data_IF_773065560107
#
_entry.id   IF_773065560107
#
_cell.length_a   1.000
_cell.length_b   1.000
_cell.length_c   1.000
_cell.angle_alpha   90.00
_cell.angle_beta   90.00
_cell.angle_gamma   90.00
#
_symmetry.space_group_name_H-M   'P 1'
#
loop_
_entity.id
_entity.type
_entity.pdbx_description
1 polymer ?
#
# COMPACT_ATOMS: atom_id res chain seq x y z
N UNK A 1 -45.73 -67.70 -37.61
CA UNK A 1 -44.65 -66.72 -38.57
C UNK A 1 -45.06 -65.24 -38.08
N UNK A 2 -44.09 -65.07 -37.06
CA UNK A 2 -44.39 -63.76 -36.36
C UNK A 2 -42.73 -62.70 -36.72
N UNK A 3 -42.67 -61.72 -37.14
CA UNK A 3 -41.95 -60.82 -37.97
C UNK A 3 -41.96 -59.68 -36.66
N UNK A 4 -40.58 -59.68 -35.77
CA UNK A 4 -40.37 -58.59 -34.93
C UNK A 4 -39.58 -57.54 -35.24
N UNK A 5 -40.07 -56.21 -35.52
CA UNK A 5 -39.29 -55.12 -36.04
C UNK A 5 -38.54 -55.30 -34.57
N UNK A 6 -37.12 -54.98 -35.00
CA UNK A 6 -36.48 -54.09 -33.62
C UNK A 6 -36.42 -52.28 -33.96
N UNK A 7 -36.61 -52.10 -33.17
CA UNK A 7 -36.41 -49.97 -33.48
C UNK A 7 -35.10 -49.88 -32.42
N UNK A 8 -34.65 -49.22 -33.58
CA UNK A 8 -33.19 -48.49 -32.98
C UNK A 8 -33.19 -47.20 -32.45
N UNK A 9 -33.19 -47.02 -31.17
CA UNK A 9 -32.99 -45.87 -30.52
C UNK A 9 -31.90 -45.10 -30.30
N UNK A 10 -31.56 -44.29 -31.57
CA UNK A 10 -30.16 -43.27 -31.52
C UNK A 10 -30.15 -42.71 -30.37
N UNK A 11 -29.17 -42.53 -29.09
CA UNK A 11 -28.96 -41.23 -28.45
C UNK A 11 -28.10 -40.42 -28.50
N UNK A 12 -28.82 -39.40 -29.13
CA UNK A 12 -27.99 -38.29 -29.34
C UNK A 12 -27.23 -37.22 -28.36
N UNK A 13 -26.83 -37.68 -27.54
CA UNK A 13 -25.53 -36.67 -26.40
C UNK A 13 -25.16 -35.66 -26.87
N UNK A 14 -25.60 -34.67 -26.72
CA UNK A 14 -25.18 -33.36 -26.69
C UNK A 14 -24.30 -32.98 -25.68
N UNK A 15 -23.05 -32.77 -26.35
CA UNK A 15 -22.13 -32.23 -25.16
C UNK A 15 -22.70 -30.67 -25.44
N UNK A 16 -22.95 -29.86 -24.32
CA UNK A 16 -22.62 -28.92 -23.85
C UNK A 16 -21.45 -28.22 -23.80
N UNK A 17 -20.60 -27.69 -24.82
CA UNK A 17 -19.45 -27.26 -24.60
C UNK A 17 -19.58 -25.61 -23.83
N UNK A 18 -19.32 -26.11 -22.54
CA UNK A 18 -19.53 -24.73 -22.27
C UNK A 18 -18.34 -23.60 -22.60
N UNK A 19 -18.10 -22.79 -22.97
CA UNK A 19 -17.15 -22.16 -23.56
C UNK A 19 -17.20 -20.66 -22.21
N UNK A 20 -16.23 -20.45 -20.99
CA UNK A 20 -15.60 -20.26 -20.23
C UNK A 20 -14.93 -18.52 -21.37
N UNK A 21 -16.25 -17.72 -20.89
CA UNK A 21 -15.80 -16.24 -21.76
C UNK A 21 -14.50 -15.83 -20.85
N UNK A 22 -13.08 -15.99 -21.19
CA UNK A 22 -12.13 -15.73 -20.47
C UNK A 22 -12.54 -14.19 -20.60
N UNK A 23 -12.55 -13.77 -19.95
CA UNK A 23 -12.95 -11.81 -20.19
C UNK A 23 -11.27 -11.48 -20.45
N UNK A 24 -11.32 -10.87 -21.74
CA UNK A 24 -10.25 -10.67 -22.88
C UNK A 24 -10.33 -9.41 -21.82
N UNK A 25 -9.08 -8.84 -21.74
CA UNK A 25 -8.55 -7.73 -21.52
C UNK A 25 -8.82 -6.52 -21.92
N UNK A 26 -9.54 -5.52 -21.69
CA UNK A 26 -9.81 -4.24 -22.55
C UNK A 26 -8.69 -3.91 -22.78
N UNK A 27 -8.67 -3.75 -24.02
CA UNK A 27 -7.73 -2.85 -24.89
C UNK A 27 -7.25 -1.27 -24.18
N UNK A 28 -5.91 -1.09 -24.03
CA UNK A 28 -5.84 0.42 -23.19
C UNK A 28 -6.37 1.58 -24.13
N UNK A 29 -7.31 2.89 -23.53
CA UNK A 29 -7.86 3.67 -24.08
C UNK A 29 -6.48 4.23 -25.16
N UNK A 30 -6.91 4.80 -26.83
CA UNK A 30 -6.33 5.25 -27.35
C UNK A 30 -5.79 6.62 -27.73
N UNK A 31 -7.29 7.01 -27.26
CA UNK A 31 -6.94 8.74 -27.08
C UNK A 31 -8.72 9.10 -26.07
N UNK A 32 -7.52 10.51 -25.59
CA UNK A 32 -8.44 11.23 -24.59
C UNK A 32 -9.44 11.93 -25.58
N UNK A 33 -11.12 11.57 -24.91
CA UNK A 33 -12.24 12.27 -25.38
C UNK A 33 -12.87 13.77 -24.67
N UNK A 34 -13.63 13.53 -24.46
CA UNK A 34 -14.37 14.64 -23.54
C UNK A 34 -14.33 13.55 -22.11
N UNK A 35 -14.46 14.23 -21.21
CA UNK A 35 -14.28 13.83 -19.82
C UNK A 35 -16.22 13.71 -19.66
N UNK A 36 -16.41 12.05 -18.72
CA UNK A 36 -17.53 11.71 -18.22
C UNK A 36 -18.59 12.57 -17.37
N UNK A 37 -17.25 13.20 -17.25
CA UNK A 37 -17.87 14.58 -15.55
C UNK A 37 -17.96 14.14 -14.17
N UNK A 38 -16.96 13.06 -14.17
CA UNK A 38 -16.63 12.35 -12.66
C UNK A 38 -15.75 11.44 -12.93
N UNK A 39 -14.59 10.94 -12.25
CA UNK A 39 -13.61 10.29 -11.86
C UNK A 39 -14.20 9.74 -10.35
N UNK A 40 -13.76 8.42 -9.94
CA UNK A 40 -14.71 7.57 -8.56
C UNK A 40 -13.31 7.03 -8.43
N UNK A 41 -12.41 7.55 -7.15
CA UNK A 41 -11.30 7.07 -6.96
C UNK A 41 -10.99 6.31 -5.15
N UNK A 42 -10.79 5.02 -5.18
CA UNK A 42 -10.59 4.24 -3.95
C UNK A 42 -8.69 4.93 -3.67
N UNK A 43 -8.65 5.44 -2.41
CA UNK A 43 -7.47 6.24 -1.66
C UNK A 43 -7.29 5.81 -0.43
N UNK A 44 -5.71 5.72 0.04
CA UNK A 44 -5.54 5.71 1.21
C UNK A 44 -6.21 7.45 2.07
N UNK A 45 -6.32 7.62 3.24
CA UNK A 45 -6.56 8.13 3.60
C UNK A 45 -5.48 9.88 3.73
N UNK A 46 -6.24 11.27 3.25
CA UNK A 46 -4.98 12.25 3.00
C UNK A 46 -4.36 12.39 1.63
N UNK A 47 -4.60 11.01 0.66
CA UNK A 47 -4.06 11.10 -0.72
C UNK A 47 -4.89 12.26 -1.54
N UNK A 48 -6.02 12.20 -1.25
CA UNK A 48 -6.61 13.49 -1.99
C UNK A 48 -7.33 14.05 -2.10
N UNK A 49 -7.11 15.44 -1.49
CA UNK A 49 -7.60 16.35 -1.07
C UNK A 49 -7.59 17.54 -1.57
N UNK A 50 -8.80 18.80 -1.31
CA UNK A 50 -9.22 19.50 -1.90
C UNK A 50 -9.83 20.94 -0.56
N UNK A 51 -7.97 21.01 0.34
CA UNK A 51 -8.09 22.30 1.25
C UNK A 51 -9.66 22.33 2.22
N UNK A 52 -10.21 20.63 2.68
CA UNK A 52 -11.19 20.90 3.88
C UNK A 52 -10.35 20.73 5.07
N UNK A 53 -9.49 20.09 5.02
CA UNK A 53 -8.55 20.08 6.67
C UNK A 53 -7.62 21.41 6.67
N UNK A 54 -7.07 21.30 5.53
CA UNK A 54 -6.16 22.77 5.38
C UNK A 54 -5.61 23.22 3.73
N UNK A 55 -6.50 24.66 3.80
CA UNK A 55 -6.55 25.39 3.15
C UNK A 55 -5.35 25.18 1.71
N UNK A 56 -4.04 25.27 2.32
CA UNK A 56 -2.98 25.20 1.50
C UNK A 56 -2.64 23.75 0.73
N UNK A 57 -3.26 22.35 1.08
CA UNK A 57 -3.84 21.58 0.61
C UNK A 57 -4.63 21.35 -0.01
N UNK A 58 -4.48 21.55 -1.35
CA UNK A 58 -5.68 21.45 -2.38
C UNK A 58 -5.73 21.62 -3.71
N UNK A 59 -5.53 20.19 -4.20
CA UNK A 59 -5.35 19.53 -5.89
C UNK A 59 -6.19 18.77 -6.55
N UNK A 60 -7.62 19.39 -5.71
CA UNK A 60 -8.60 18.41 -6.66
C UNK A 60 -9.43 19.77 -7.06
N UNK A 61 -9.41 20.70 -6.18
CA UNK A 61 -10.42 21.95 -7.32
C UNK A 61 -9.93 22.37 -8.75
N UNK A 62 -8.68 22.63 -8.42
CA UNK A 62 -8.33 23.37 -10.16
C UNK A 62 -8.17 22.14 -10.86
N UNK A 63 -8.10 20.71 -10.71
CA UNK A 63 -8.35 19.54 -11.72
C UNK A 63 -9.81 19.55 -12.23
N UNK A 64 -10.57 19.55 -11.22
CA UNK A 64 -12.52 19.83 -11.31
C UNK A 64 -12.90 21.14 -12.58
N UNK A 65 -12.01 22.02 -11.82
CA UNK A 65 -12.24 23.65 -12.93
C UNK A 65 -11.46 23.14 -14.01
N UNK A 66 -10.60 22.71 -14.38
CA UNK A 66 -9.75 22.62 -15.93
C UNK A 66 -10.89 21.36 -16.79
N UNK A 67 -10.95 20.16 -15.91
CA UNK A 67 -11.57 19.13 -16.87
C UNK A 67 -13.25 18.63 -16.81
N UNK A 68 -13.53 19.56 -15.91
CA UNK A 68 -15.26 19.21 -15.76
C UNK A 68 -15.06 17.86 -15.13
N UNK A 69 -14.23 17.07 -14.74
CA UNK A 69 -14.52 16.15 -14.23
C UNK A 69 -14.75 16.17 -12.44
N UNK A 70 -15.70 15.82 -11.77
CA UNK A 70 -15.91 15.77 -10.26
C UNK A 70 -14.84 14.78 -9.67
N UNK A 71 -14.37 14.72 -8.67
CA UNK A 71 -13.69 13.61 -7.65
C UNK A 71 -13.94 13.02 -6.58
N UNK A 72 -14.56 12.37 -6.83
CA UNK A 72 -15.08 11.00 -5.55
C UNK A 72 -14.14 10.49 -5.16
N UNK A 73 -14.37 10.73 -3.87
CA UNK A 73 -13.20 9.61 -2.97
C UNK A 73 -13.77 8.56 -2.15
N UNK A 74 -13.54 7.23 -2.20
CA UNK A 74 -13.73 6.25 -1.37
C UNK A 74 -12.37 6.14 -0.31
N UNK A 75 -11.96 6.66 0.88
CA UNK A 75 -11.05 5.68 1.40
C UNK A 75 -11.20 4.22 2.07
N UNK A 76 -9.60 3.69 1.87
CA UNK A 76 -9.64 2.65 2.49
C UNK A 76 -8.22 2.66 3.25
N UNK A 77 -8.46 2.10 4.26
CA UNK A 77 -7.34 2.00 5.41
C UNK A 77 -6.39 0.59 5.29
N UNK A 78 -6.56 -0.12 4.32
CA UNK A 78 -5.76 -0.93 4.07
C UNK A 78 -5.79 -2.06 2.97
N UNK A 79 -4.31 -2.25 2.20
CA UNK A 79 -4.81 -2.85 0.70
C UNK A 79 -5.65 -3.95 0.36
N UNK A 80 -6.36 -4.92 1.75
CA UNK A 80 -6.67 -6.08 1.50
C UNK A 80 -8.36 -5.05 1.40
N UNK A 81 -9.03 -3.99 1.88
CA UNK A 81 -10.02 -3.12 1.69
C UNK A 81 -10.09 -2.67 0.21
N UNK A 82 -8.75 -2.46 -0.37
CA UNK A 82 -8.47 -1.75 -1.25
C UNK A 82 -9.21 -3.10 -2.72
N UNK A 83 -8.39 -3.89 -2.46
CA UNK A 83 -8.08 -5.18 -3.27
C UNK A 83 -9.98 -5.80 -3.70
N UNK A 84 -10.68 -5.72 -1.86
CA UNK A 84 -12.05 -6.04 -1.80
C UNK A 84 -13.12 -4.93 -2.59
N UNK A 85 -12.66 -3.49 -2.69
CA UNK A 85 -13.55 -2.56 -2.80
C UNK A 85 -13.48 -2.71 -4.69
N UNK A 86 -12.37 -2.47 -5.06
CA UNK A 86 -11.99 -3.39 -6.90
C UNK A 86 -12.67 -4.43 -7.15
N UNK A 87 -12.57 -5.24 -6.34
CA UNK A 87 -13.67 -6.54 -7.12
C UNK A 87 -14.86 -6.39 -6.79
N UNK A 88 -15.63 -5.74 -5.84
CA UNK A 88 -17.13 -4.74 -5.88
C UNK A 88 -16.98 -3.93 -7.26
N UNK A 89 -16.13 -3.40 -7.66
CA UNK A 89 -16.30 -2.58 -8.66
C UNK A 89 -17.16 -1.30 -8.43
N UNK A 90 -17.31 -0.16 -9.59
CA UNK A 90 -18.04 1.09 -9.31
C UNK A 90 -17.17 1.80 -9.25
N UNK A 91 -15.77 1.76 -9.22
CA UNK A 91 -14.37 2.55 -8.97
C UNK A 91 -13.60 2.47 -10.27
N UNK A 92 -13.01 4.14 -10.73
CA UNK A 92 -12.21 4.33 -11.81
C UNK A 92 -11.07 3.98 -11.93
N UNK A 93 -10.47 4.42 -10.26
CA UNK A 93 -9.25 4.49 -9.86
C UNK A 93 -9.34 3.60 -8.75
N UNK A 94 -7.48 3.42 -8.36
CA UNK A 94 -7.44 2.86 -6.78
C UNK A 94 -6.03 3.62 -6.81
N UNK A 95 -5.34 3.94 -5.82
CA UNK A 95 -4.02 4.13 -5.57
C UNK A 95 -3.52 3.17 -4.47
N UNK A 96 -2.78 2.34 -5.32
CA UNK A 96 -2.72 0.65 -4.52
C UNK A 96 -0.98 0.60 -4.43
N UNK A 97 -0.60 0.53 -3.14
CA UNK A 97 0.81 0.13 -2.78
C UNK A 97 0.95 -1.63 -3.40
N UNK A 98 2.03 -1.93 -3.78
CA UNK A 98 2.80 -2.97 -3.70
C UNK A 98 2.19 -4.09 -4.13
N UNK A 99 1.35 -4.82 -2.73
CA UNK A 99 0.97 -5.84 -2.52
C UNK A 99 -0.44 -6.00 -2.98
N UNK A 100 -1.04 -4.59 -3.11
CA UNK A 100 -2.19 -4.90 -3.61
C UNK A 100 -2.01 -4.79 -4.80
N UNK A 101 -1.16 -4.02 -5.27
CA UNK A 101 -1.14 -4.11 -7.44
C UNK A 101 -1.09 -5.14 -7.61
N UNK A 102 -0.29 -6.09 -7.26
CA UNK A 102 0.24 -7.22 -7.86
C UNK A 102 -0.97 -8.00 -8.08
N UNK A 103 -1.97 -8.21 -6.61
CA UNK A 103 -3.06 -8.73 -6.68
C UNK A 103 -4.11 -8.40 -7.69
N UNK A 104 -4.17 -7.23 -7.89
CA UNK A 104 -5.10 -6.41 -8.90
C UNK A 104 -5.23 -6.85 -10.43
N UNK A 105 -3.30 -6.52 -10.66
CA UNK A 105 -3.40 -7.33 -11.99
C UNK A 105 -3.19 -8.19 -12.30
N UNK A 106 -3.07 -9.47 -11.11
CA UNK A 106 -3.22 -11.06 -11.89
C UNK A 106 -4.66 -11.34 -11.78
N UNK A 107 -5.47 -10.74 -10.70
CA UNK A 107 -7.16 -10.91 -10.32
C UNK A 107 -7.90 -10.32 -11.70
N UNK A 108 -6.90 -9.65 -12.57
CA UNK A 108 -7.39 -8.67 -13.71
C UNK A 108 -8.56 -7.53 -13.50
N UNK A 109 -8.46 -6.97 -12.51
CA UNK A 109 -9.41 -6.00 -12.00
C UNK A 109 -8.66 -4.20 -12.14
N UNK A 110 -7.64 -4.65 -12.83
CA UNK A 110 -6.90 -3.69 -13.67
C UNK A 110 -6.52 -3.30 -14.71
N UNK A 111 -6.82 -2.59 -15.93
CA UNK A 111 -6.46 -2.13 -17.00
C UNK A 111 -4.77 -2.14 -17.58
N UNK A 112 -4.02 -2.35 -18.63
CA UNK A 112 -2.68 -1.69 -19.12
C UNK A 112 -3.12 -0.39 -19.39
N UNK A 113 -2.01 0.55 -18.75
CA UNK A 113 -2.28 2.19 -19.19
C UNK A 113 -1.78 2.20 -20.76
N UNK A 114 -1.97 2.88 -21.53
CA UNK A 114 -1.58 3.80 -22.64
C UNK A 114 -0.47 5.15 -22.15
N UNK A 115 0.72 4.69 -21.97
CA UNK A 115 1.55 5.75 -21.85
C UNK A 115 1.37 7.30 -22.30
N UNK A 116 1.09 7.20 -24.27
CA UNK A 116 1.43 7.74 -24.63
C UNK A 116 0.32 8.88 -24.79
N UNK A 117 -0.12 9.14 -23.57
CA UNK A 117 -1.75 9.58 -23.22
C UNK A 117 -1.28 10.23 -21.59
N UNK A 118 -0.20 10.01 -21.30
CA UNK A 118 0.23 10.38 -19.79
C UNK A 118 1.50 11.07 -20.23
N UNK A 119 1.88 11.86 -20.62
CA UNK A 119 3.15 12.65 -21.44
C UNK A 119 4.02 12.76 -20.14
N UNK A 120 3.63 13.50 -18.82
CA UNK A 120 4.65 13.67 -17.83
C UNK A 120 4.93 12.44 -17.33
N UNK A 121 4.57 11.23 -17.49
CA UNK A 121 4.88 9.83 -16.89
C UNK A 121 7.04 10.03 -16.96
N UNK A 122 7.23 10.55 -18.50
CA UNK A 122 8.68 10.58 -18.49
C UNK A 122 9.31 11.27 -17.43
N UNK A 123 8.60 12.13 -16.33
CA UNK A 123 9.02 12.90 -15.55
C UNK A 123 9.47 11.92 -14.09
N UNK A 124 8.43 10.45 -14.08
CA UNK A 124 8.59 9.76 -12.74
C UNK A 124 9.40 9.48 -12.78
N UNK A 125 10.68 9.54 -11.46
CA UNK A 125 11.90 8.89 -10.94
C UNK A 125 11.72 7.57 -11.92
N UNK A 126 13.33 7.27 -12.55
CA UNK A 126 13.67 6.17 -13.27
C UNK A 126 13.48 4.96 -12.44
N UNK A 127 13.48 4.69 -11.04
CA UNK A 127 13.63 3.76 -10.15
C UNK A 127 12.42 3.04 -9.97
N UNK A 128 11.40 4.12 -9.85
CA UNK A 128 9.67 3.44 -10.44
C UNK A 128 9.24 3.10 -11.65
N UNK A 129 9.68 4.02 -12.55
CA UNK A 129 8.96 3.77 -14.09
C UNK A 129 8.79 1.99 -14.20
N UNK A 130 9.34 1.67 -13.91
CA UNK A 130 9.17 -0.15 -14.42
C UNK A 130 8.95 -0.94 -13.04
N UNK A 131 8.78 -0.51 -12.00
CA UNK A 131 9.10 -1.35 -10.57
C UNK A 131 7.70 -2.21 -10.55
N UNK A 132 8.34 -3.37 -10.15
CA UNK A 132 7.90 -4.73 -10.46
C UNK A 132 6.03 -4.77 -9.77
N UNK A 133 5.99 -3.99 -8.78
CA UNK A 133 4.21 -4.43 -8.32
C UNK A 133 3.25 -3.31 -9.62
N UNK A 134 3.82 -3.06 -10.62
CA UNK A 134 2.79 -2.29 -11.57
C UNK A 134 3.47 -2.27 -13.55
N UNK A 135 4.39 -2.82 -13.56
CA UNK A 135 4.64 -3.43 -14.63
C UNK A 135 5.20 -4.56 -14.63
N UNK A 136 4.29 -5.49 -15.43
CA UNK A 136 4.37 -6.60 -15.50
C UNK A 136 4.15 -7.00 -17.30
N UNK A 137 4.66 -8.42 -17.67
CA UNK A 137 4.19 -8.82 -19.03
C UNK A 137 4.56 -7.82 -20.08
N UNK A 138 5.99 -6.48 -19.57
CA UNK A 138 6.20 -5.74 -20.89
C UNK A 138 5.01 -4.80 -20.87
N UNK A 139 3.87 -4.70 -19.99
CA UNK A 139 2.58 -3.66 -19.62
C UNK A 139 2.74 -2.83 -18.56
N UNK A 140 2.29 -1.68 -18.56
CA UNK A 140 2.27 -0.63 -17.41
C UNK A 140 0.80 -0.52 -17.06
N UNK A 141 0.79 -1.09 -15.86
CA UNK A 141 -0.72 -1.15 -14.96
C UNK A 141 -1.06 0.09 -14.46
N UNK A 142 0.08 0.90 -13.57
CA UNK A 142 0.26 2.01 -12.78
C UNK A 142 1.04 3.25 -13.26
N UNK A 143 0.64 4.27 -12.44
CA UNK A 143 1.38 5.73 -12.67
C UNK A 143 1.65 5.30 -11.24
N UNK A 144 3.19 5.45 -10.87
CA UNK A 144 3.75 6.52 -9.99
C UNK A 144 3.14 7.16 -9.00
N UNK A 145 2.81 7.13 -7.85
CA UNK A 145 2.33 8.30 -7.12
C UNK A 145 3.27 9.04 -5.76
N UNK A 146 2.97 8.17 -5.06
CA UNK A 146 4.03 8.44 -3.69
C UNK A 146 4.61 7.66 -3.43
N UNK A 147 5.77 7.48 -2.44
CA UNK A 147 6.87 6.35 -1.85
C UNK A 147 6.92 7.28 -0.54
N UNK A 148 7.46 5.92 0.55
CA UNK A 148 8.01 6.42 1.81
C UNK A 148 8.16 4.91 2.20
N UNK A 149 8.89 5.25 3.65
CA UNK A 149 8.81 4.24 4.58
C UNK A 149 7.97 3.90 5.52
N UNK A 150 7.84 2.88 6.32
CA UNK A 150 6.70 3.23 7.86
C UNK A 150 8.18 3.56 8.72
N UNK A 151 7.45 4.54 9.64
CA UNK A 151 8.27 4.51 10.43
C UNK A 151 8.21 4.35 12.06
N UNK A 152 8.71 4.14 12.74
CA UNK A 152 8.39 4.17 14.42
C UNK A 152 8.07 5.54 14.90
N UNK A 153 7.10 5.79 15.09
CA UNK A 153 6.35 6.74 16.03
C UNK A 153 6.33 6.67 17.52
N UNK A 154 7.16 7.34 17.84
CA UNK A 154 7.29 7.43 19.39
C UNK A 154 6.67 8.73 20.19
N UNK A 155 6.77 8.35 21.82
CA UNK A 155 5.83 9.69 22.42
C UNK A 155 7.59 10.40 23.13
N UNK A 156 7.60 11.47 22.86
CA UNK A 156 8.62 12.06 23.32
C UNK A 156 8.74 12.60 24.69
N UNK A 157 7.75 12.88 25.39
CA UNK A 157 7.55 12.94 27.06
C UNK A 157 8.46 11.82 27.36
N UNK A 158 8.16 9.99 26.73
CA UNK A 158 8.51 8.81 27.28
C UNK A 158 9.99 8.44 26.98
N UNK A 159 10.46 9.03 25.99
CA UNK A 159 11.38 8.18 25.48
C UNK A 159 12.47 9.44 25.84
N UNK A 160 12.33 11.02 26.32
CA UNK A 160 13.12 12.16 26.50
C UNK A 160 13.87 12.05 25.22
N UNK A 161 14.93 12.27 25.80
CA UNK A 161 16.64 12.74 25.09
C UNK A 161 17.12 10.96 24.55
N UNK A 162 16.09 9.87 24.38
CA UNK A 162 16.80 8.43 24.31
C UNK A 162 15.77 7.93 23.24
N UNK A 163 15.65 8.23 21.92
CA UNK A 163 14.62 8.71 21.03
C UNK A 163 15.08 6.48 20.81
N UNK A 164 13.68 5.82 20.52
CA UNK A 164 13.85 4.65 20.30
C UNK A 164 15.25 3.64 18.85
N UNK A 165 15.91 3.42 18.96
CA UNK A 165 16.49 2.96 17.69
C UNK A 165 16.33 1.27 17.40
N UNK A 166 15.56 0.81 17.45
CA UNK A 166 15.03 -0.42 16.82
C UNK A 166 13.69 -0.78 16.93
N UNK A 167 13.30 -1.64 16.05
CA UNK A 167 11.89 -2.02 16.32
C UNK A 167 11.53 -3.18 17.39
N UNK A 168 12.46 -3.39 18.48
CA UNK A 168 12.51 -3.82 19.31
C UNK A 168 11.29 -3.28 20.09
N UNK A 169 10.99 -2.22 20.60
CA UNK A 169 10.18 -1.83 21.30
C UNK A 169 8.75 -1.89 21.22
N UNK A 170 8.51 -2.67 19.74
CA UNK A 170 7.29 -2.63 19.48
C UNK A 170 6.77 -4.27 19.24
N UNK A 171 8.39 -4.95 19.35
CA UNK A 171 7.72 -6.62 18.88
C UNK A 171 7.82 -7.54 20.41
N UNK A 172 9.15 -6.82 21.40
CA UNK A 172 9.27 -7.32 22.53
C UNK A 172 9.29 -6.50 23.85
N UNK A 173 8.66 -7.21 24.69
CA UNK A 173 8.41 -6.53 26.31
C UNK A 173 9.91 -5.78 26.74
N UNK A 174 9.45 -4.98 27.38
CA UNK A 174 11.23 -4.20 27.99
C UNK A 174 9.85 -2.79 28.65
N UNK A 175 11.21 -2.64 29.62
CA UNK A 175 11.10 -1.12 30.22
C UNK A 175 11.62 0.07 29.29
N UNK A 176 10.86 0.96 29.45
CA UNK A 176 10.84 1.96 28.63
C UNK A 176 11.82 3.14 29.53
N UNK A 177 12.47 4.76 29.01
CA UNK A 177 12.75 5.32 29.53
C UNK A 177 12.10 6.25 30.88
N UNK A 178 10.89 5.80 30.66
CA UNK A 178 10.13 6.50 31.83
C UNK A 178 10.02 5.55 33.28
N UNK A 179 10.92 4.13 33.03
CA UNK A 179 10.70 3.47 34.45
C UNK A 179 9.76 2.29 34.22
N UNK A 180 8.38 2.76 33.44
CA UNK A 180 7.17 1.28 33.29
C UNK A 180 7.32 0.51 31.90
N UNK A 181 7.27 -0.62 31.78
CA UNK A 181 7.08 -1.81 30.68
C UNK A 181 6.06 -1.34 29.32
N UNK A 182 6.69 -1.48 28.59
CA UNK A 182 6.12 -1.22 26.87
C UNK A 182 4.88 -2.07 27.01
N UNK A 183 4.45 -2.53 27.63
CA UNK A 183 3.20 -3.85 27.49
C UNK A 183 1.89 -3.32 27.99
N UNK A 184 0.76 -3.21 27.07
CA UNK A 184 -0.27 -2.70 26.66
C UNK A 184 -0.15 -1.18 26.28
N UNK A 185 1.32 -0.39 25.63
CA UNK A 185 1.44 1.24 25.78
C UNK A 185 2.27 0.91 24.12
N UNK A 186 2.09 -0.14 23.25
CA UNK A 186 2.70 -0.38 22.07
C UNK A 186 1.39 -0.43 21.14
N UNK A 187 1.29 0.28 19.98
CA UNK A 187 0.65 -0.56 18.78
C UNK A 187 1.24 -1.08 17.62
N UNK A 188 0.39 -2.04 16.96
CA UNK A 188 0.90 -2.72 15.37
C UNK A 188 -0.47 -1.90 14.90
N UNK A 189 0.13 -2.10 12.97
CA UNK A 189 -0.38 -2.39 12.15
C UNK A 189 -1.44 -3.44 11.36
N UNK A 190 -2.71 -3.18 11.41
CA UNK A 190 -3.42 -4.24 11.78
C UNK A 190 -3.58 -4.76 9.99
N UNK A 191 -2.88 -6.12 9.47
CA UNK A 191 -2.95 -6.11 8.12
C UNK A 191 -1.82 -7.57 7.92
N UNK A 192 -2.44 -8.61 7.04
CA UNK A 192 -0.75 -9.62 7.08
C UNK A 192 0.52 -9.34 6.74
N UNK A 193 0.08 -8.02 6.22
CA UNK A 193 1.39 -7.14 5.32
C UNK A 193 2.82 -6.94 6.94
N UNK A 194 2.31 -7.25 7.73
CA UNK A 194 2.70 -7.19 9.23
C UNK A 194 3.81 -7.91 9.47
N UNK A 195 3.17 -9.17 9.11
CA UNK A 195 4.24 -10.37 9.04
C UNK A 195 5.69 -9.88 8.44
N UNK A 196 5.66 -8.91 7.52
CA UNK A 196 7.51 -8.87 6.42
C UNK A 196 8.08 -7.75 7.42
N UNK A 197 7.10 -6.89 7.87
CA UNK A 197 7.23 -5.97 9.56
C UNK A 197 8.36 -6.92 10.54
N UNK A 198 8.14 -8.25 10.74
CA UNK A 198 8.47 -8.93 11.94
C UNK A 198 9.44 -9.68 11.11
N UNK A 199 9.77 -10.05 9.59
CA UNK A 199 10.49 -10.95 9.12
C UNK A 199 11.89 -9.70 8.99
N UNK A 200 11.80 -8.80 8.57
CA UNK A 200 12.58 -7.67 8.74
C UNK A 200 13.88 -7.58 9.91
N UNK A 201 12.78 -7.19 11.35
CA UNK A 201 13.31 -7.84 12.28
C UNK A 201 14.06 -8.62 12.52
N UNK A 202 13.44 -9.86 12.44
CA UNK A 202 14.39 -11.26 12.70
C UNK A 202 15.28 -10.86 11.68
N UNK A 203 15.38 -10.67 10.26
CA UNK A 203 16.47 -10.38 9.18
C UNK A 203 17.62 -10.03 9.72
N UNK A 204 17.78 -8.49 10.59
CA UNK A 204 18.65 -8.33 11.27
C UNK A 204 19.43 -8.64 12.21
N UNK A 205 18.29 -9.33 13.52
CA UNK A 205 18.60 -9.75 14.67
C UNK A 205 18.77 -11.12 14.73
N UNK A 206 18.78 -11.73 14.15
CA UNK A 206 18.60 -13.59 13.92
C UNK A 206 19.10 -14.06 12.55
N UNK A 207 20.42 -13.57 12.31
CA UNK A 207 21.41 -13.98 11.12
C UNK A 207 21.16 -15.60 10.57
N UNK A 208 21.15 -16.33 11.83
CA UNK A 208 21.43 -17.72 11.59
C UNK A 208 19.95 -18.28 10.52
N UNK A 209 18.67 -17.59 10.89
CA UNK A 209 17.39 -17.74 10.33
C UNK A 209 17.61 -17.05 8.43
N UNK A 210 18.52 -16.81 7.85
CA UNK A 210 19.19 -16.53 6.24
C UNK A 210 18.24 -15.90 5.47
N UNK A 211 17.40 -15.42 6.26
CA UNK A 211 16.57 -14.23 5.11
C UNK A 211 17.09 -13.67 4.80
N UNK A 212 16.11 -13.13 3.32
CA UNK A 212 16.93 -12.39 2.42
C UNK A 212 16.25 -11.17 2.18
N UNK A 213 15.06 -11.87 2.07
CA UNK A 213 13.61 -10.96 1.63
C UNK A 213 12.17 -11.30 1.98
N UNK A 214 11.71 -10.26 2.66
CA UNK A 214 10.70 -9.84 4.40
C UNK A 214 9.81 -10.70 3.54
N UNK A 215 9.08 -10.59 2.37
CA UNK A 215 8.40 -11.30 1.40
C UNK A 215 9.03 -12.51 0.45
N UNK A 216 9.77 -13.20 0.35
CA UNK A 216 9.92 -14.32 0.29
C UNK A 216 10.43 -15.56 1.56
N UNK A 217 9.49 -15.82 2.24
CA UNK A 217 9.85 -16.28 3.68
C UNK A 217 9.25 -18.05 2.95
N UNK A 218 10.60 -19.09 3.17
CA UNK A 218 10.09 -20.24 3.81
C UNK A 218 9.70 -20.39 4.76
N UNK A 219 9.05 -21.82 5.37
CA UNK A 219 8.26 -22.65 6.13
C UNK A 219 8.89 -22.12 7.57
N UNK A 220 10.18 -22.18 7.59
CA UNK A 220 11.09 -22.13 9.00
C UNK A 220 10.91 -20.40 9.19
N UNK A 221 11.50 -19.24 7.89
CA UNK A 221 11.46 -18.62 8.66
C UNK A 221 10.29 -17.43 8.93
N UNK A 222 9.29 -18.12 8.16
CA UNK A 222 7.50 -17.67 7.83
C UNK A 222 7.21 -17.96 9.08
N UNK A 223 7.13 -19.25 10.23
CA UNK A 223 7.07 -19.70 11.51
C UNK A 223 7.68 -19.02 12.60
N UNK A 224 9.23 -18.27 12.18
CA UNK A 224 9.78 -17.58 13.14
C UNK A 224 9.06 -16.10 13.10
N UNK A 225 8.72 -15.06 11.98
CA UNK A 225 7.95 -14.14 12.26
C UNK A 225 6.83 -14.61 12.34
N UNK A 226 5.78 -15.30 12.75
CA UNK A 226 4.25 -15.54 13.34
C UNK A 226 4.41 -15.80 14.67
N UNK A 227 5.91 -16.72 15.16
CA UNK A 227 6.17 -16.60 17.00
C UNK A 227 6.44 -15.39 17.10
N UNK A 228 7.20 -14.66 16.36
CA UNK A 228 7.36 -13.11 16.98
C UNK A 228 6.30 -12.41 16.84
N UNK A 229 5.14 -12.59 16.06
CA UNK A 229 4.24 -12.27 16.85
C UNK A 229 3.11 -12.53 17.17
N UNK A 230 3.08 -13.94 17.85
CA UNK A 230 2.32 -14.07 18.99
C UNK A 230 3.01 -13.28 20.16
N UNK A 231 4.27 -13.35 20.60
CA UNK A 231 4.98 -12.60 21.28
C UNK A 231 4.42 -11.15 21.43
N UNK A 232 4.40 -10.69 20.46
CA UNK A 232 4.11 -9.60 20.19
C UNK A 232 2.29 -9.06 20.65
N UNK A 233 1.54 -10.14 20.34
CA UNK A 233 0.59 -9.64 20.69
C UNK A 233 -0.28 -9.49 22.17
N UNK A 234 1.17 -10.15 22.74
CA UNK A 234 0.64 -9.99 24.75
C UNK A 234 1.41 -8.83 25.17
N UNK A 235 2.23 -7.84 24.41
CA UNK A 235 2.20 -6.15 24.47
C UNK A 235 2.15 -5.49 24.08
N UNK A 236 0.94 -5.82 23.02
CA UNK A 236 -0.38 -4.86 22.47
C UNK A 236 -1.01 -4.50 22.80
N UNK A 237 -1.07 -3.28 22.67
CA UNK A 237 -2.60 -2.79 23.49
C UNK A 237 -3.53 -2.58 22.62
N UNK A 238 -3.21 -2.28 21.33
CA UNK A 238 -4.57 -1.95 20.47
C UNK A 238 -3.67 -2.33 19.14
N UNK A 239 -4.13 -2.56 18.14
CA UNK A 239 -3.90 -2.77 16.53
C UNK A 239 -4.84 -1.47 15.87
N UNK A 240 -4.00 -1.12 14.28
CA UNK A 240 -4.67 0.16 14.20
C UNK A 240 -4.60 -0.33 12.24
N UNK A 241 -4.97 -0.21 11.84
CA UNK A 241 -5.66 -0.16 10.58
C UNK A 241 -6.49 1.28 9.48
N UNK A 242 -6.39 2.11 10.06
CA UNK A 242 -7.05 3.39 9.97
C UNK A 242 -6.35 4.44 10.77
N UNK A 243 -5.35 5.48 10.00
CA UNK A 243 -4.47 6.57 10.60
C UNK A 243 -5.18 7.54 11.70
N UNK A 244 -6.43 7.87 11.32
CA UNK A 244 -7.11 8.80 12.60
C UNK A 244 -7.63 7.91 13.72
N UNK A 245 -8.45 6.85 13.57
CA UNK A 245 -7.93 5.84 14.94
C UNK A 245 -6.27 5.66 15.79
N UNK A 246 -5.60 5.67 14.94
CA UNK A 246 -4.15 5.96 15.70
C UNK A 246 -3.75 7.45 15.90
N UNK A 247 -4.32 8.27 15.27
CA UNK A 247 -3.80 9.41 15.79
C UNK A 247 -4.68 9.58 17.10
N UNK A 248 -5.91 8.99 17.25
CA UNK A 248 -6.81 9.48 18.50
C UNK A 248 -6.20 8.68 19.59
N UNK A 249 -5.81 7.31 19.23
CA UNK A 249 -4.96 6.55 20.40
C UNK A 249 -3.73 6.87 20.80
N UNK A 250 -2.59 7.67 20.03
CA UNK A 250 -1.46 8.30 20.32
C UNK A 250 -2.12 9.99 21.83
N UNK A 251 -3.42 10.26 20.98
CA UNK A 251 -3.75 11.78 22.37
C UNK A 251 -4.66 11.29 23.15
N UNK A 252 -5.32 10.30 22.87
CA UNK A 252 -6.13 9.73 24.26
C UNK A 252 -5.80 8.32 25.11
N UNK A 253 -5.13 7.11 24.44
CA UNK A 253 -5.28 6.09 24.77
C UNK A 253 -3.76 5.75 25.24
N UNK A 254 -3.10 6.33 25.29
CA UNK A 254 -1.88 6.59 26.42
C UNK A 254 -1.02 5.14 25.25
N UNK A 255 -1.08 5.04 24.05
CA UNK A 255 -0.29 4.71 23.68
C UNK A 255 1.14 5.26 23.28
N UNK A 256 2.32 4.93 23.34
CA UNK A 256 3.85 5.41 23.24
C UNK A 256 4.78 4.85 22.60
N UNK A 257 4.60 3.77 21.65
CA UNK A 257 5.08 3.67 20.47
C UNK A 257 4.33 2.72 19.40
N UNK A 258 4.72 3.42 18.17
CA UNK A 258 3.93 2.14 16.77
C UNK A 258 4.96 2.79 15.59
N UNK A 259 4.64 1.37 15.25
CA UNK A 259 5.01 1.53 13.45
C UNK A 259 3.86 2.31 13.41
N UNK A 260 3.91 3.56 11.92
CA UNK A 260 3.28 4.14 10.98
C UNK A 260 3.73 4.70 10.20
N UNK A 261 3.03 5.56 9.45
CA UNK A 261 3.20 6.73 8.61
C UNK A 261 3.55 8.00 8.67
N UNK A 262 4.37 8.48 8.15
CA UNK A 262 4.54 10.00 8.66
C UNK A 262 3.53 11.00 8.51
N UNK A 263 2.52 10.63 8.22
CA UNK A 263 1.36 11.68 7.98
C UNK A 263 0.72 11.23 9.56
N UNK A 264 0.06 10.85 10.04
CA UNK A 264 0.26 10.83 11.84
C UNK A 264 0.85 11.35 12.36
N UNK A 265 2.10 11.12 12.01
CA UNK A 265 3.12 11.89 12.76
C UNK A 265 2.97 13.31 12.62
N UNK A 266 3.11 13.84 11.24
CA UNK A 266 2.81 15.48 11.33
C UNK A 266 1.48 16.26 11.58
N UNK A 267 0.01 15.50 11.39
CA UNK A 267 -1.02 15.74 12.09
C UNK A 267 -1.12 15.85 13.43
N UNK A 268 -0.46 14.90 14.47
CA UNK A 268 0.06 14.86 15.69
C UNK A 268 0.75 16.34 16.08
N UNK A 269 2.06 16.21 15.23
CA UNK A 269 2.91 17.40 15.54
C UNK A 269 1.94 18.87 15.69
N UNK A 270 1.10 18.79 14.44
CA UNK A 270 0.24 20.21 14.25
C UNK A 270 -0.80 20.40 15.39
N UNK A 271 -1.09 19.12 15.90
CA UNK A 271 -1.45 19.64 17.02
C UNK A 271 -1.02 19.76 18.70
N UNK A 272 0.20 19.72 18.41
CA UNK A 272 1.31 20.65 19.55
C UNK A 272 1.12 18.86 20.51
N UNK A 273 1.23 17.48 19.85
CA UNK A 273 1.36 16.04 20.51
C UNK A 273 2.89 16.27 20.46
N UNK A 274 3.10 15.49 21.83
CA UNK A 274 4.91 15.40 21.95
C UNK A 274 5.18 13.70 21.18
N UNK A 275 5.01 14.07 20.09
CA UNK A 275 5.83 12.89 19.22
C UNK A 275 6.82 13.09 18.22
N UNK A 276 7.75 11.90 18.19
CA UNK A 276 8.52 12.11 17.15
C UNK A 276 8.46 10.62 16.44
N UNK A 277 9.46 10.84 14.89
CA UNK A 277 9.55 9.80 14.47
C UNK A 277 11.26 9.39 14.04
N UNK A 278 11.55 7.75 13.64
CA UNK A 278 12.80 7.36 13.41
C UNK A 278 12.25 6.15 12.67
N UNK A 279 13.63 6.09 12.29
CA UNK A 279 14.04 5.00 11.26
C UNK A 279 15.08 4.18 12.05
N UNK A 280 14.28 2.75 12.09
CA UNK A 280 15.45 1.90 13.28
C UNK A 280 15.94 1.54 12.60
N UNK A 281 17.65 1.04 13.64
CA UNK A 281 18.49 0.14 12.66
C UNK A 281 18.50 -0.89 11.84
N UNK A 282 17.62 -1.54 11.76
CA UNK A 282 17.24 -2.72 11.09
C UNK A 282 16.76 -2.75 9.94
N UNK A 283 16.53 -1.10 9.68
CA UNK A 283 15.76 -0.56 8.32
C UNK A 283 14.86 -0.29 8.76
N UNK A 284 13.49 -0.06 7.53
CA UNK A 284 12.13 -0.51 7.55
C UNK A 284 11.59 -0.73 6.14
N UNK A 285 10.24 -1.52 6.66
CA UNK A 285 9.23 -1.80 5.59
C UNK A 285 8.43 0.01 5.06
N UNK A 286 8.57 -0.06 3.86
CA UNK A 286 7.64 0.84 3.16
C UNK A 286 6.95 0.51 2.22
N UNK A 287 6.25 1.86 1.39
CA UNK A 287 5.17 1.77 0.66
C UNK A 287 5.64 2.33 -1.03
N UNK A 288 5.11 2.13 -2.03
CA UNK A 288 5.46 2.62 -2.99
C UNK A 288 4.18 2.87 -3.97
N UNK A 289 3.01 3.63 -4.06
CA UNK A 289 2.59 3.48 -4.15
C UNK A 289 1.63 3.79 -6.42
N UNK A 290 1.01 3.48 -6.82
CA UNK A 290 0.69 3.46 -8.06
C UNK A 290 -0.87 3.69 -8.37
N UNK A 291 -1.36 4.84 -9.00
CA UNK A 291 -2.52 4.68 -9.47
C UNK A 291 -2.98 4.05 -10.31
N UNK A 292 -3.81 3.28 -10.70
CA UNK A 292 -4.18 2.27 -11.49
C UNK A 292 -5.51 2.43 -11.94
N UNK A 293 -5.62 1.75 -13.12
CA UNK A 293 -7.04 1.88 -14.28
C UNK A 293 -7.68 1.23 -13.98
N UNK A 294 -9.06 0.83 -13.60
CA UNK A 294 -9.76 -0.57 -12.94
C UNK A 294 -10.30 -0.75 -14.45
N UNK A 295 -10.18 -2.57 -14.61
CA UNK A 295 -10.28 -3.39 -15.62
C UNK A 295 -11.55 -2.29 -16.55
N UNK A 296 -13.12 -2.59 -15.80
CA UNK A 296 -14.25 -1.86 -16.31
C UNK A 296 -14.67 -0.28 -15.70
N UNK A 297 -13.31 0.58 -15.99
CA UNK A 297 -13.47 2.10 -15.83
C UNK A 297 -15.04 2.38 -16.11
N UNK A 298 -15.68 3.43 -15.87
CA UNK A 298 -17.24 4.26 -16.47
C UNK A 298 -16.60 5.22 -16.83
N UNK A 299 -15.14 5.73 -16.65
CA UNK A 299 -14.99 7.21 -16.85
C UNK A 299 -13.64 7.41 -16.88
N UNK A 300 -13.26 6.59 -17.90
CA UNK A 300 -11.67 6.37 -18.57
C UNK A 300 -11.31 7.24 -18.76
N UNK A 301 -11.91 8.58 -19.67
CA UNK A 301 -11.23 10.09 -19.98
C UNK A 301 -10.99 10.95 -19.08
N UNK A 302 -11.27 10.62 -18.12
CA UNK A 302 -11.63 12.07 -16.68
C UNK A 302 -10.67 11.02 -15.68
N UNK A 303 -10.23 9.50 -15.47
CA UNK A 303 -9.44 8.80 -15.00
C UNK A 303 -8.21 9.25 -15.47
N UNK A 304 -7.56 8.96 -16.92
CA UNK A 304 -6.80 9.61 -17.43
C UNK A 304 -6.29 10.88 -17.42
N UNK A 305 -7.03 11.87 -17.68
CA UNK A 305 -7.01 13.45 -17.42
C UNK A 305 -6.47 13.15 -15.68
N UNK A 306 -6.85 12.58 -14.80
CA UNK A 306 -6.38 12.70 -13.14
C UNK A 306 -5.26 11.79 -12.92
N UNK A 307 -4.59 10.97 -14.01
CA UNK A 307 -3.39 9.63 -14.06
C UNK A 307 -2.34 11.53 -14.55
N UNK A 308 -2.86 12.09 -15.56
CA UNK A 308 -1.70 13.00 -16.41
C UNK A 308 -1.47 14.31 -14.94
N UNK A 309 -2.87 14.71 -14.30
CA UNK A 309 -2.91 15.78 -13.30
C UNK A 309 -1.80 15.38 -12.05
N UNK A 310 -1.78 13.88 -11.86
CA UNK A 310 -1.02 13.25 -10.34
C UNK A 310 -0.02 14.10 -10.51
N UNK A 311 0.84 13.59 -11.60
CA UNK A 311 2.21 13.74 -12.04
C UNK A 311 2.73 15.14 -12.28
N UNK A 312 1.96 16.00 -11.70
CA UNK A 312 2.54 17.57 -12.03
C UNK A 312 3.29 18.11 -10.62
N UNK A 313 4.41 17.97 -10.62
CA UNK A 313 5.58 18.80 -9.32
C UNK A 313 4.95 19.36 -8.42
N UNK A 314 4.23 20.55 -8.45
CA UNK A 314 3.37 21.13 -7.47
C UNK A 314 2.57 20.47 -6.48
N UNK A 315 1.75 19.51 -7.32
CA UNK A 315 0.49 18.77 -6.66
C UNK A 315 1.46 17.49 -5.84
N UNK A 316 2.63 16.80 -6.60
CA UNK A 316 3.46 15.87 -6.08
C UNK A 316 4.15 16.29 -4.48
N UNK A 317 4.56 17.67 -4.68
CA UNK A 317 5.64 18.67 -3.69
C UNK A 317 4.28 18.30 -2.53
N UNK A 318 3.02 19.55 -2.89
CA UNK A 318 2.34 19.74 -1.73
C UNK A 318 2.02 18.87 -1.17
N UNK A 319 1.50 17.28 -1.67
CA UNK A 319 1.24 16.23 -1.42
C UNK A 319 2.37 15.38 0.16
N UNK A 320 3.10 15.63 -0.90
CA UNK A 320 4.53 15.13 -0.14
C UNK A 320 4.71 15.93 1.14
N UNK A 321 4.50 16.94 1.15
CA UNK A 321 4.32 17.82 2.47
C UNK A 321 3.50 17.50 3.46
N UNK A 322 2.32 17.54 3.39
CA UNK A 322 0.97 17.13 3.55
C UNK A 322 1.35 15.72 4.05
N UNK A 323 1.83 14.56 3.58
CA UNK A 323 1.38 12.85 3.48
C UNK A 323 2.98 12.14 4.57
N UNK A 324 4.03 13.75 4.35
CA UNK A 324 5.40 13.30 4.72
C UNK A 324 5.53 11.98 4.23
N UNK A 325 5.58 12.40 2.67
CA UNK A 325 5.79 11.11 1.59
C UNK A 325 7.24 11.63 0.89
N UNK A 326 7.87 10.91 -0.20
CA UNK A 326 8.69 10.98 -1.16
C UNK A 326 7.84 11.36 -2.33
N UNK A 327 7.90 12.34 -3.33
CA UNK A 327 7.42 12.70 -4.59
C UNK A 327 7.59 11.36 -5.89
N UNK A 328 6.95 11.07 -6.54
CA UNK A 328 7.17 10.21 -7.39
C UNK A 328 7.90 10.94 -8.63
N UNK A 329 7.98 12.46 -8.29
CA UNK A 329 8.17 13.07 -9.57
C UNK A 329 9.19 14.49 -8.98
N UNK A 330 10.58 14.01 -9.25
CA UNK A 330 12.19 14.53 -8.34
C UNK A 330 12.09 15.59 -8.87
N UNK A 331 11.67 16.35 -9.63
CA UNK A 331 11.16 17.85 -9.64
C UNK A 331 10.66 18.84 -8.79
N UNK A 332 9.17 18.04 -7.93
CA UNK A 332 8.16 18.17 -6.88
C UNK A 332 9.52 18.84 -5.72
N UNK A 333 10.90 17.95 -5.88
CA UNK A 333 12.04 17.99 -4.48
C UNK A 333 12.40 20.04 -4.48
N UNK A 334 12.09 20.49 -5.60
CA UNK A 334 12.82 22.13 -6.00
C UNK A 334 11.80 22.96 -5.97
N UNK A 335 11.96 23.84 -4.59
CA UNK A 335 11.25 24.74 -5.17
C UNK A 335 9.72 24.72 -4.69
N UNK A 336 9.27 23.80 -4.09
CA UNK A 336 8.34 23.38 -3.44
C UNK A 336 8.03 24.38 -1.72
N UNK A 337 7.08 25.78 -1.91
CA UNK A 337 6.94 26.09 -0.27
C UNK A 337 6.45 25.28 0.48
N UNK A 338 5.87 24.45 0.46
CA UNK A 338 5.10 23.90 1.81
C UNK A 338 6.57 22.66 2.18
N UNK A 339 7.04 21.66 1.02
CA UNK A 339 7.98 20.78 1.07
C UNK A 339 9.09 21.10 1.56
N UNK A 340 9.26 22.45 1.30
CA UNK A 340 11.08 23.05 1.63
C UNK A 340 12.16 22.51 0.54
N UNK A 341 13.19 22.86 0.54
CA UNK A 341 14.39 22.17 -0.12
C UNK A 341 14.86 21.19 0.04
N UNK A 342 14.68 21.00 1.40
CA UNK A 342 15.21 19.45 2.36
C UNK A 342 14.37 18.31 2.31
N UNK A 343 12.32 18.77 2.15
CA UNK A 343 12.03 17.84 2.34
C UNK A 343 12.14 16.78 1.92
N UNK A 344 12.27 15.93 0.86
CA UNK A 344 12.34 14.85 -0.10
C UNK A 344 13.78 14.17 0.35
N UNK A 345 14.98 14.76 1.32
CA UNK A 345 15.89 14.11 1.64
C UNK A 345 15.58 13.93 3.04
N UNK A 346 14.59 14.54 3.84
CA UNK A 346 14.28 14.32 5.36
C UNK A 346 13.21 12.58 5.29
N UNK A 347 12.24 13.27 4.48
CA UNK A 347 11.49 12.21 3.95
C UNK A 347 12.13 10.68 3.32
N UNK A 348 13.64 10.59 3.16
CA UNK A 348 13.90 9.52 2.42
C UNK A 348 14.33 9.22 1.09
N UNK A 349 14.37 10.09 0.34
CA UNK A 349 14.42 10.13 -1.20
C UNK A 349 15.66 9.38 -1.48
N UNK A 350 16.77 10.05 -0.49
CA UNK A 350 18.07 9.22 -0.58
C UNK A 350 18.42 7.64 -0.13
N UNK A 351 17.74 7.38 0.46
CA UNK A 351 17.35 6.12 0.94
C UNK A 351 16.59 4.77 0.62
N UNK A 352 16.36 5.33 -0.90
CA UNK A 352 15.18 4.39 -1.82
C UNK A 352 15.81 2.70 -1.32
N UNK A 353 16.84 2.79 -1.77
CA UNK A 353 17.33 1.24 -1.25
C UNK A 353 17.66 0.58 -0.33
N UNK A 354 17.51 1.29 0.77
CA UNK A 354 16.92 1.11 2.09
C UNK A 354 15.76 0.25 2.96
N UNK A 355 14.61 0.60 2.23
CA UNK A 355 13.62 0.24 2.19
C UNK A 355 13.36 -0.90 1.17
N UNK A 356 12.57 -2.02 2.27
CA UNK A 356 11.43 -3.03 1.94
C UNK A 356 10.32 -2.60 1.83
N UNK A 357 10.30 -2.34 -0.19
CA UNK A 357 9.07 -1.95 -0.17
C UNK A 357 7.67 -3.14 -0.13
N UNK A 358 6.65 -2.76 0.45
CA UNK A 358 5.38 -3.70 0.17
C UNK A 358 5.17 -4.53 -1.67
N UNK A 359 5.21 -6.10 -1.03
CA UNK A 359 4.71 -6.52 -2.15
C UNK A 359 3.56 -7.97 -2.02
N UNK A 360 3.22 -8.43 -2.68
CA UNK A 360 2.36 -9.75 -2.44
C UNK A 360 4.06 -10.50 -2.29
N UNK A 361 3.69 -11.63 -1.04
CA UNK A 361 4.07 -12.56 -0.93
C UNK A 361 3.87 -13.81 -2.28
N UNK A 362 4.84 -14.01 -2.31
CA UNK A 362 5.40 -14.49 -3.95
C UNK A 362 5.44 -16.54 -3.34
N UNK A 363 4.72 -17.20 -4.51
CA UNK A 363 4.67 -19.21 -3.90
C UNK A 363 6.32 -19.37 -3.72
N UNK A 364 7.00 -18.99 -5.13
CA UNK A 364 8.39 -19.71 -4.85
C UNK A 364 10.04 -18.57 -4.19
N UNK A 365 9.73 -18.68 -3.95
CA UNK A 365 11.39 -17.95 -3.37
C UNK A 365 12.52 -17.92 -4.53
N UNK A 366 12.79 -16.75 -5.23
CA UNK A 366 13.76 -16.24 -6.07
C UNK A 366 15.05 -16.76 -5.82
N UNK A 367 15.15 -15.81 -4.40
CA UNK A 367 16.23 -15.43 -3.28
C UNK A 367 17.12 -17.32 -3.02
N UNK A 368 16.20 -17.68 -2.79
CA UNK A 368 16.37 -19.38 -2.14
C UNK A 368 15.96 -20.64 -3.11
N UNK A 369 15.71 -20.08 -4.12
CA UNK A 369 15.37 -21.63 -5.20
C UNK A 369 14.13 -22.23 -4.34
N UNK A 370 13.50 -22.22 -3.38
CA UNK A 370 12.59 -23.08 -2.32
C UNK A 370 10.93 -22.34 -2.69
N UNK A 371 10.46 -22.95 -2.11
CA UNK A 371 8.57 -22.65 -1.88
C UNK A 371 8.49 -21.53 -0.97
N UNK A 372 8.00 -20.92 -1.35
CA UNK A 372 7.63 -19.72 -0.36
C UNK A 372 6.24 -19.52 0.41
N UNK A 373 5.79 -19.45 1.05
CA UNK A 373 4.82 -19.15 1.93
C UNK A 373 3.96 -17.93 0.81
N UNK A 374 2.63 -18.22 0.44
CA UNK A 374 1.96 -17.61 -0.30
C UNK A 374 0.89 -16.93 0.83
N UNK A 375 0.71 -15.63 0.10
CA UNK A 375 -0.31 -14.22 0.57
C UNK A 375 -1.79 -15.02 1.43
N UNK A 376 -2.46 -16.03 0.63
CA UNK A 376 -3.65 -16.58 1.47
C UNK A 376 -3.30 -16.89 3.17
N UNK A 377 -2.14 -17.65 2.73
CA UNK A 377 -2.10 -18.31 4.22
C UNK A 377 -1.19 -17.38 4.73
N UNK A 378 -0.41 -15.92 4.56
CA UNK A 378 -0.17 -15.04 5.36
C UNK A 378 -1.56 -14.17 5.81
N UNK A 379 -2.41 -13.90 5.45
CA UNK A 379 -3.83 -13.93 5.79
C UNK A 379 -4.46 -14.23 6.67
N UNK A 380 -4.39 -15.77 6.16
CA UNK A 380 -4.94 -16.92 7.75
C UNK A 380 -4.41 -16.53 8.77
N UNK A 381 -3.14 -17.25 8.89
CA UNK A 381 -2.32 -17.15 10.06
C UNK A 381 -2.38 -15.94 10.69
N UNK A 382 -2.39 -14.81 9.66
CA UNK A 382 -2.19 -13.33 11.03
C UNK A 382 -3.81 -13.18 11.43
N UNK A 383 -4.56 -13.33 10.84
CA UNK A 383 -6.23 -13.99 11.57
C UNK A 383 -6.15 -14.48 13.05
N UNK A 384 -5.11 -15.90 12.60
CA UNK A 384 -4.77 -16.68 13.74
C UNK A 384 -4.45 -16.23 14.76
N UNK A 385 -3.15 -15.33 14.71
CA UNK A 385 -2.32 -14.61 15.42
C UNK A 385 -3.35 -13.42 16.43
N UNK A 386 -4.18 -12.43 15.70
CA UNK A 386 -4.87 -11.29 16.11
C UNK A 386 -5.87 -12.16 17.41
N UNK A 387 -6.66 -13.37 16.91
CA UNK A 387 -7.23 -14.23 17.75
C UNK A 387 -6.46 -14.60 18.97
N UNK A 388 -5.25 -14.79 18.91
CA UNK A 388 -4.12 -15.17 20.50
C UNK A 388 -3.80 -16.49 19.99
N UNK A 389 -4.13 -17.33 18.86
CA UNK A 389 -3.74 -18.78 18.37
C UNK A 389 -2.92 -18.50 17.67
#
# INVERSE_FOLDING_TARGET
MSKRLLALTAVATAAAVSYSAALAQKAPLQKIGKGEGQVDIVAWAGYIERGATDKNFDWVTDFEKKTGCKVNVKTAGTSDEMVALMNEGGFDLVTASGDASTRLIRGKRVQPLNLSLIPSYKNVDPRLQKAPWHFENNMHYGVPYQWGWNVLMYNTKVFGSQPPTSWKVVFEEMNLPDGKSNKGRVQAFDGPIHIADAALYLKHNNKSLGITDPYELNEAQYKAALDLLRGQRKIVGKYWHDAFVQIDDFTNEGVVASGSWQFQANILKSKNQPVATTVPVEGATGWADSTMLHAEAKHPNCAYMWLEHSLNPKLQGDLAAWFGSVPAVPAACKGNKLLGDDGCARQGYDSFDRIAFWRTPVTQCKSQNNACVPYHKWASDYIAVLGGR
#
